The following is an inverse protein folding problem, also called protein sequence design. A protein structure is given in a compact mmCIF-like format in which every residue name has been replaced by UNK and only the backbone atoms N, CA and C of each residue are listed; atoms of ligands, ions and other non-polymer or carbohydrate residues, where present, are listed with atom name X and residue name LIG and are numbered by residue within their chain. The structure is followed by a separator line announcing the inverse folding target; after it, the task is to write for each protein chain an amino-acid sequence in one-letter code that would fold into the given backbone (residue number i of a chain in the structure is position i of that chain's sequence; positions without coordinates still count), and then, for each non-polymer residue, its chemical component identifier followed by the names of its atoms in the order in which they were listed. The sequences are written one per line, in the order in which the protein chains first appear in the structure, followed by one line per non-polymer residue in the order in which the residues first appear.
data_IF_542854622430
#
_entry.id   IF_542854622430
#
_cell.length_a   1.000
_cell.length_b   1.000
_cell.length_c   1.000
_cell.angle_alpha   90.00
_cell.angle_beta   90.00
_cell.angle_gamma   90.00
#
_symmetry.space_group_name_H-M   'P 1'
#
loop_
_entity.id
_entity.type
_entity.pdbx_description
1 polymer ?
#
# COMPACT_ATOMS: atom_id res chain seq x y z
N UNK A 1 52.03 -37.33 16.16
CA UNK A 1 51.60 -35.76 17.44
C UNK A 1 51.81 -36.98 18.66
N UNK A 2 52.17 -36.39 19.54
CA UNK A 2 52.16 -37.21 21.01
C UNK A 2 50.62 -37.20 21.69
N UNK A 3 50.39 -37.67 22.35
CA UNK A 3 48.68 -37.67 23.35
C UNK A 3 49.46 -36.45 24.17
N UNK A 4 50.30 -35.56 24.40
CA UNK A 4 50.81 -34.88 25.63
C UNK A 4 50.11 -33.66 24.47
N UNK A 5 50.67 -33.24 23.47
CA UNK A 5 50.66 -32.64 22.44
C UNK A 5 48.98 -32.35 22.34
N UNK A 6 48.16 -33.36 22.12
CA UNK A 6 46.97 -33.03 22.40
C UNK A 6 46.01 -32.44 23.18
N UNK A 7 46.27 -33.58 24.07
CA UNK A 7 45.59 -32.74 25.86
C UNK A 7 45.90 -31.16 25.91
N UNK A 8 47.87 -30.70 26.05
CA UNK A 8 47.87 -29.50 25.53
C UNK A 8 46.86 -28.57 25.01
N UNK A 9 46.44 -29.11 23.98
CA UNK A 9 46.32 -28.26 22.39
C UNK A 9 44.44 -28.36 23.28
N UNK A 10 44.10 -29.36 24.04
CA UNK A 10 42.55 -29.41 24.19
C UNK A 10 42.34 -28.64 26.07
N UNK A 11 43.56 -28.36 26.26
CA UNK A 11 43.31 -27.61 28.02
C UNK A 11 43.59 -25.94 27.09
N UNK A 12 44.12 -26.03 26.55
CA UNK A 12 44.30 -24.30 25.48
C UNK A 12 43.46 -24.19 24.99
N UNK A 13 42.20 -24.73 24.13
CA UNK A 13 40.99 -24.69 23.53
C UNK A 13 40.10 -24.18 24.36
N UNK A 14 39.82 -25.47 25.51
CA UNK A 14 38.97 -25.20 26.70
C UNK A 14 39.09 -24.22 27.11
N UNK A 15 40.37 -23.61 28.08
CA UNK A 15 40.87 -22.38 28.31
C UNK A 15 40.53 -21.19 28.12
N UNK A 16 40.79 -21.04 26.28
CA UNK A 16 40.45 -19.95 25.42
C UNK A 16 39.04 -19.92 25.27
N UNK A 17 37.98 -20.88 25.27
CA UNK A 17 36.60 -21.12 25.28
C UNK A 17 36.14 -20.70 26.54
N UNK A 18 36.73 -20.69 27.73
CA UNK A 18 36.25 -20.18 28.67
C UNK A 18 36.79 -19.09 29.26
N UNK A 19 38.19 -18.07 28.86
CA UNK A 19 38.03 -16.79 28.57
C UNK A 19 37.19 -16.11 27.66
N UNK A 20 37.04 -16.31 26.49
CA UNK A 20 36.31 -15.99 25.33
C UNK A 20 35.04 -16.24 25.33
N UNK A 21 34.58 -17.07 25.84
CA UNK A 21 33.45 -17.92 25.62
C UNK A 21 32.09 -16.93 26.58
N UNK A 22 30.96 -16.53 26.03
CA UNK A 22 30.28 -16.01 27.16
C UNK A 22 29.80 -16.61 28.08
N UNK A 23 29.75 -16.64 29.21
CA UNK A 23 29.53 -17.51 30.69
C UNK A 23 28.92 -17.93 29.99
N UNK A 24 28.55 -19.39 30.68
CA UNK A 24 27.41 -20.39 30.55
C UNK A 24 26.42 -20.11 30.91
N UNK A 25 25.84 -19.08 31.87
CA UNK A 25 25.25 -18.40 32.49
C UNK A 25 24.36 -17.52 31.99
N UNK A 26 25.30 -16.92 30.78
CA UNK A 26 24.72 -15.56 29.46
C UNK A 26 24.18 -16.36 28.51
N UNK A 27 24.87 -17.67 28.34
CA UNK A 27 24.14 -18.30 27.33
C UNK A 27 22.62 -18.87 27.53
N UNK A 28 22.44 -19.61 28.86
CA UNK A 28 21.51 -20.01 29.30
C UNK A 28 20.17 -18.99 29.51
N UNK A 29 20.47 -17.85 29.67
CA UNK A 29 19.90 -16.95 30.03
C UNK A 29 19.46 -16.10 28.36
N UNK A 30 20.09 -15.84 27.24
CA UNK A 30 19.49 -15.71 26.05
C UNK A 30 18.90 -16.47 25.40
N UNK A 31 18.96 -18.04 25.38
CA UNK A 31 18.12 -18.83 24.77
C UNK A 31 16.64 -19.38 25.20
N UNK A 32 16.07 -18.33 26.35
CA UNK A 32 14.46 -18.17 25.93
C UNK A 32 14.06 -17.00 25.21
N UNK A 33 15.01 -16.42 25.28
CA UNK A 33 14.52 -14.72 24.39
C UNK A 33 15.05 -15.13 22.96
N UNK A 34 15.67 -16.00 22.59
CA UNK A 34 16.06 -16.51 20.79
C UNK A 34 15.10 -17.49 20.80
N UNK A 35 14.55 -18.40 21.33
CA UNK A 35 13.38 -19.34 21.08
C UNK A 35 11.94 -18.15 20.70
N UNK A 36 11.75 -17.26 22.19
CA UNK A 36 10.71 -16.52 22.11
C UNK A 36 11.20 -15.48 20.77
N UNK A 37 12.08 -14.88 20.00
CA UNK A 37 12.19 -14.30 19.25
C UNK A 37 12.24 -14.77 17.92
N UNK A 38 12.41 -16.06 17.70
CA UNK A 38 11.75 -17.25 16.56
C UNK A 38 10.54 -17.88 16.09
N UNK A 39 10.15 -17.74 17.30
CA UNK A 39 8.67 -17.97 17.41
C UNK A 39 7.57 -17.13 16.54
N UNK A 40 8.14 -15.68 17.15
CA UNK A 40 7.66 -14.46 16.38
C UNK A 40 8.03 -14.68 15.26
N UNK A 41 9.34 -14.92 14.83
CA UNK A 41 9.50 -14.52 13.85
C UNK A 41 8.60 -15.64 12.57
N UNK A 42 8.39 -16.47 12.84
CA UNK A 42 7.40 -17.91 12.30
C UNK A 42 6.38 -17.14 12.41
N UNK A 43 5.57 -16.83 13.26
CA UNK A 43 4.44 -16.27 13.22
C UNK A 43 4.18 -15.10 12.18
N UNK A 44 5.47 -14.00 12.46
CA UNK A 44 5.26 -13.02 11.18
C UNK A 44 5.45 -13.43 10.06
N UNK A 45 6.30 -14.13 9.62
CA UNK A 45 6.89 -15.48 8.20
C UNK A 45 5.18 -15.57 7.74
N UNK A 46 4.31 -16.23 8.29
CA UNK A 46 3.15 -17.17 7.91
C UNK A 46 1.62 -16.17 7.86
N UNK A 47 2.24 -14.82 8.43
CA UNK A 47 1.15 -13.61 8.51
C UNK A 47 1.66 -12.89 6.79
N UNK A 48 2.62 -12.60 7.00
CA UNK A 48 3.31 -11.93 5.97
C UNK A 48 2.68 -13.17 4.32
N UNK A 49 3.17 -14.17 4.29
CA UNK A 49 2.77 -15.07 3.45
C UNK A 49 1.14 -15.24 3.21
N UNK A 50 0.59 -15.03 3.94
CA UNK A 50 -1.16 -14.98 4.26
C UNK A 50 -1.83 -13.42 3.80
N UNK A 51 -0.89 -12.39 4.35
CA UNK A 51 -1.24 -10.90 3.51
C UNK A 51 -0.85 -10.45 2.34
N UNK A 52 0.23 -11.00 1.75
CA UNK A 52 0.70 -10.54 0.44
C UNK A 52 -0.50 -10.87 -0.64
N UNK A 53 -0.96 -12.34 -0.65
CA UNK A 53 -1.94 -12.65 -1.79
C UNK A 53 -3.12 -11.75 -1.93
N UNK A 54 -3.33 -11.11 -0.31
CA UNK A 54 -5.03 -10.74 -0.25
C UNK A 54 -4.52 -9.17 -0.74
N UNK A 55 -3.23 -8.59 -0.62
CA UNK A 55 -3.26 -7.60 -0.97
C UNK A 55 -2.52 -7.38 -3.08
N UNK A 56 -2.73 -8.84 -3.27
CA UNK A 56 -2.14 -8.80 -4.89
C UNK A 56 -0.53 -8.33 -4.75
N UNK A 57 0.23 -8.63 -4.55
CA UNK A 57 1.44 -8.93 -3.83
C UNK A 57 2.24 -9.95 -3.84
N UNK A 58 3.45 -9.93 -4.74
CA UNK A 58 4.05 -11.59 -4.76
C UNK A 58 4.93 -11.56 -3.43
N UNK A 59 4.34 -12.86 -3.02
CA UNK A 59 5.47 -13.21 -1.13
C UNK A 59 6.75 -12.93 -1.38
N UNK A 60 7.24 -12.18 -0.69
CA UNK A 60 8.98 -11.46 -0.36
C UNK A 60 9.82 -12.88 -0.79
N UNK A 61 10.78 -13.25 -1.08
CA UNK A 61 12.10 -14.27 -0.45
C UNK A 61 12.50 -13.63 0.25
N UNK A 62 12.00 -14.45 1.89
CA UNK A 62 12.58 -14.26 2.90
C UNK A 62 14.40 -14.93 3.12
N UNK A 63 15.12 -14.23 3.20
CA UNK A 63 16.35 -14.96 3.30
C UNK A 63 17.60 -13.93 4.06
N UNK A 64 17.74 -14.49 4.85
CA UNK A 64 18.87 -14.51 5.96
C UNK A 64 19.77 -13.39 5.22
N UNK A 65 20.52 -12.16 5.23
CA UNK A 65 21.02 -11.60 5.26
C UNK A 65 22.19 -11.31 6.00
N UNK A 66 23.82 -11.83 6.36
CA UNK A 66 24.30 -11.69 7.40
C UNK A 66 24.51 -9.82 7.34
N UNK A 67 24.75 -9.82 8.88
CA UNK A 67 24.93 -8.14 8.94
C UNK A 67 26.42 -7.79 8.80
N UNK A 68 26.31 -6.62 8.56
CA UNK A 68 27.78 -5.95 7.85
C UNK A 68 28.85 -5.74 8.58
N UNK A 69 27.92 -5.60 9.86
CA UNK A 69 29.09 -5.86 11.29
C UNK A 69 28.34 -6.10 12.03
N UNK A 70 29.42 -6.46 12.78
CA UNK A 70 28.86 -7.56 14.26
C UNK A 70 28.28 -6.99 15.17
N UNK A 71 27.42 -7.16 15.75
CA UNK A 71 26.99 -6.42 16.95
C UNK A 71 27.76 -6.67 18.16
N UNK A 72 27.78 -5.23 19.07
CA UNK A 72 29.02 -4.99 20.37
C UNK A 72 28.25 -6.10 21.14
N UNK A 73 27.17 -6.82 21.13
CA UNK A 73 26.60 -7.52 22.42
C UNK A 73 25.43 -8.35 22.00
N UNK A 74 25.07 -9.89 22.07
CA UNK A 74 24.33 -10.92 21.45
C UNK A 74 22.78 -9.95 21.82
N UNK A 75 23.08 -9.56 23.86
CA UNK A 75 21.61 -9.10 24.35
C UNK A 75 21.41 -7.64 23.32
N UNK A 76 21.59 -6.63 23.20
CA UNK A 76 21.86 -5.64 22.06
C UNK A 76 21.44 -6.12 20.57
N UNK A 77 21.71 -7.32 19.84
CA UNK A 77 21.26 -7.89 18.52
C UNK A 77 19.65 -8.14 18.69
N UNK A 78 19.44 -9.12 20.23
CA UNK A 78 18.33 -9.65 20.31
C UNK A 78 17.07 -8.39 20.37
N UNK A 79 17.59 -7.44 21.31
CA UNK A 79 16.74 -6.52 21.28
C UNK A 79 16.46 -5.25 19.83
N UNK A 80 17.35 -5.68 19.29
CA UNK A 80 17.28 -5.11 18.08
C UNK A 80 16.10 -5.36 16.75
N UNK A 81 16.33 -7.12 17.05
CA UNK A 81 15.69 -8.06 16.08
C UNK A 81 14.10 -7.60 16.53
N UNK A 82 14.51 -7.60 18.30
CA UNK A 82 12.77 -7.60 18.56
C UNK A 82 11.91 -5.76 18.16
N UNK A 83 13.13 -5.01 17.83
CA UNK A 83 12.19 -3.49 16.98
C UNK A 83 12.18 -3.52 16.00
N UNK A 84 13.11 -4.28 15.08
CA UNK A 84 12.70 -4.28 13.63
C UNK A 84 11.50 -5.55 13.17
N UNK A 85 11.03 -6.02 14.06
CA UNK A 85 10.09 -7.08 14.05
C UNK A 85 8.62 -5.90 14.78
N UNK A 86 8.59 -5.61 15.30
CA UNK A 86 7.60 -4.75 16.21
C UNK A 86 7.59 -3.49 14.85
N UNK A 87 8.39 -2.83 14.10
CA UNK A 87 7.98 -1.86 13.21
C UNK A 87 7.95 -2.54 12.04
N UNK A 88 7.93 -3.73 11.28
CA UNK A 88 7.49 -4.81 10.15
C UNK A 88 6.08 -4.99 10.28
N UNK A 89 5.28 -5.58 11.84
CA UNK A 89 4.05 -5.73 12.49
C UNK A 89 3.32 -4.25 12.29
N UNK A 90 3.74 -3.23 12.83
CA UNK A 90 3.21 -1.98 12.35
C UNK A 90 2.88 -1.49 10.94
N UNK A 91 3.94 -2.33 10.22
CA UNK A 91 4.03 -1.78 9.02
C UNK A 91 2.42 -2.66 8.22
N UNK A 92 3.20 -3.70 8.26
CA UNK A 92 1.69 -4.74 7.80
C UNK A 92 0.74 -4.47 8.00
N UNK A 93 0.20 -3.98 9.39
CA UNK A 93 -1.09 -2.69 9.48
C UNK A 93 -1.39 -2.31 9.41
N UNK A 94 -0.58 -1.41 9.32
CA UNK A 94 -0.72 0.00 8.51
C UNK A 94 -0.94 -0.07 6.64
N UNK A 95 -0.22 -1.34 6.09
CA UNK A 95 -0.50 -1.53 5.11
C UNK A 95 -2.29 -2.36 4.50
N UNK A 96 -2.40 -3.18 5.70
CA UNK A 96 -4.03 -3.59 5.62
C UNK A 96 -4.81 -2.93 5.70
N UNK A 97 -4.50 -1.88 7.05
CA UNK A 97 -5.74 -0.85 7.07
C UNK A 97 -6.03 -0.14 5.71
N UNK A 98 -4.75 0.65 5.75
CA UNK A 98 -4.88 1.01 3.80
C UNK A 98 -5.68 0.79 2.91
N UNK A 99 -5.46 -0.92 2.81
CA UNK A 99 -5.96 -1.72 1.57
C UNK A 99 -7.61 -1.92 2.19
N UNK A 100 -7.75 -1.67 3.23
CA UNK A 100 -9.80 -1.54 3.28
C UNK A 100 -10.00 -0.20 3.09
N UNK A 101 -9.43 0.83 2.59
CA UNK A 101 -9.78 1.96 2.23
C UNK A 101 -9.76 1.87 0.89
N UNK A 102 -10.87 3.06 0.13
CA UNK A 102 -10.99 3.03 -0.85
C UNK A 102 -9.57 3.97 -1.50
N UNK A 103 -9.36 3.59 -3.15
CA UNK A 103 -7.63 3.82 -3.47
C UNK A 103 -8.00 5.53 -3.87
N UNK A 104 -9.22 5.99 -4.11
CA UNK A 104 -9.44 7.78 -4.13
C UNK A 104 -10.15 8.07 -3.03
N UNK A 105 -8.95 8.76 -2.95
CA UNK A 105 -9.79 9.95 -2.03
C UNK A 105 -10.09 9.02 0.20
N UNK A 106 -9.44 8.29 0.39
CA UNK A 106 -9.16 7.45 1.85
C UNK A 106 -9.86 8.14 2.56
N UNK A 107 -9.58 9.11 3.30
CA UNK A 107 -9.95 10.11 4.36
C UNK A 107 -11.58 10.40 4.11
N UNK A 108 -11.55 10.84 2.78
CA UNK A 108 -12.88 11.61 2.17
C UNK A 108 -14.52 10.96 2.57
N UNK A 109 -15.27 11.74 2.65
CA UNK A 109 -16.73 11.05 2.77
C UNK A 109 -16.80 10.73 1.32
N UNK A 110 -17.96 9.62 1.13
CA UNK A 110 -18.65 8.81 0.23
C UNK A 110 -19.30 9.96 -0.92
N UNK A 111 -19.89 10.85 -0.92
CA UNK A 111 -20.45 11.93 -1.57
C UNK A 111 -19.35 12.61 -2.39
N UNK A 112 -18.46 13.27 -1.28
CA UNK A 112 -17.45 14.05 -2.01
C UNK A 112 -16.70 13.06 -3.29
N UNK A 113 -16.21 12.00 -2.65
CA UNK A 113 -15.54 11.13 -3.42
C UNK A 113 -16.03 10.83 -4.89
N UNK A 114 -17.42 10.73 -4.82
CA UNK A 114 -18.17 10.52 -5.85
C UNK A 114 -18.61 11.78 -7.39
N UNK A 115 -18.16 13.15 -6.41
CA UNK A 115 -18.68 14.42 -6.75
C UNK A 115 -17.23 15.24 -7.38
N UNK A 116 -16.19 14.71 -6.84
CA UNK A 116 -14.59 14.63 -7.11
C UNK A 116 -14.36 13.78 -8.76
N UNK A 117 -15.11 13.07 -8.73
CA UNK A 117 -14.42 11.83 -10.17
C UNK A 117 -15.40 12.41 -10.73
N UNK A 118 -16.62 12.76 -10.98
CA UNK A 118 -17.49 13.32 -12.01
C UNK A 118 -17.02 15.15 -12.36
N UNK A 119 -16.79 15.52 -11.45
CA UNK A 119 -16.08 16.66 -11.89
C UNK A 119 -14.45 17.04 -12.49
N UNK A 120 -13.73 15.38 -11.99
CA UNK A 120 -12.42 15.51 -13.36
C UNK A 120 -12.85 15.12 -14.47
N UNK A 121 -13.89 14.00 -14.93
CA UNK A 121 -14.55 13.71 -15.56
C UNK A 121 -15.16 14.90 -16.83
N UNK A 122 -15.86 14.92 -16.27
CA UNK A 122 -16.72 16.54 -16.79
C UNK A 122 -15.32 17.53 -17.43
N UNK A 123 -13.97 18.08 -16.33
CA UNK A 123 -13.71 19.19 -16.98
C UNK A 123 -12.63 18.34 -17.97
N UNK A 124 -12.45 17.08 -18.16
CA UNK A 124 -11.40 16.43 -19.17
C UNK A 124 -12.28 16.32 -20.37
N UNK A 125 -13.71 15.60 -20.24
CA UNK A 125 -14.50 16.29 -21.41
C UNK A 125 -14.97 17.80 -21.80
N UNK A 126 -14.79 18.48 -20.93
CA UNK A 126 -14.70 19.83 -21.50
C UNK A 126 -13.31 20.03 -22.53
N UNK A 127 -12.24 19.74 -21.80
CA UNK A 127 -11.24 20.24 -22.56
C UNK A 127 -10.75 18.86 -23.78
N UNK A 128 -11.38 18.02 -24.12
CA UNK A 128 -11.13 17.54 -25.12
C UNK A 128 -12.14 17.93 -26.19
N UNK A 129 -13.69 18.29 -25.50
CA UNK A 129 -14.30 19.41 -26.58
C UNK A 129 -13.79 20.72 -27.38
N UNK A 130 -12.92 21.52 -26.20
CA UNK A 130 -12.67 23.00 -26.67
C UNK A 130 -11.46 22.35 -27.39
N UNK A 131 -10.61 21.35 -27.54
CA UNK A 131 -9.86 21.00 -28.34
C UNK A 131 -10.25 20.50 -30.19
N UNK A 132 -11.84 19.71 -29.98
CA UNK A 132 -12.19 19.86 -31.70
C UNK A 132 -12.74 20.78 -31.62
N UNK A 133 -13.21 21.98 -31.12
CA UNK A 133 -13.79 23.65 -31.49
C UNK A 133 -12.55 24.17 -32.16
N UNK A 134 -11.28 24.00 -31.29
CA UNK A 134 -9.99 24.53 -32.52
C UNK A 134 -9.97 23.88 -33.30
N UNK A 135 -10.23 22.65 -33.85
CA UNK A 135 -9.96 22.36 -35.20
C UNK A 135 -10.94 22.62 -36.34
N UNK A 136 -12.33 22.25 -35.75
CA UNK A 136 -13.47 22.35 -36.71
C UNK A 136 -14.50 23.66 -36.47
N UNK A 137 -14.19 23.71 -35.95
CA UNK A 137 -14.38 25.28 -35.57
C UNK A 137 -16.20 24.87 -34.44
N UNK A 138 -16.89 25.86 -34.25
CA UNK A 138 -17.70 25.89 -33.33
C UNK A 138 -19.09 24.84 -33.85
N UNK A 139 -19.78 25.27 -35.17
CA UNK A 139 -20.93 24.37 -36.04
C UNK A 139 -20.61 23.52 -36.06
N UNK A 140 -19.19 22.99 -36.61
CA UNK A 140 -18.84 21.35 -36.67
C UNK A 140 -18.60 20.24 -35.01
N UNK A 141 -18.43 21.42 -34.02
CA UNK A 141 -18.80 20.69 -33.18
C UNK A 141 -20.23 20.52 -32.03
N UNK A 142 -20.72 21.12 -32.84
CA UNK A 142 -22.40 21.58 -31.52
C UNK A 142 -22.80 20.14 -31.53
N UNK A 143 -22.80 18.97 -31.92
CA UNK A 143 -23.22 17.79 -31.17
C UNK A 143 -22.56 17.29 -30.34
N UNK A 144 -21.03 18.02 -30.47
CA UNK A 144 -20.39 17.19 -29.39
C UNK A 144 -21.19 17.75 -27.74
N UNK A 145 -21.68 18.61 -27.61
CA UNK A 145 -22.41 19.43 -26.64
C UNK A 145 -23.34 18.48 -25.78
N UNK A 146 -23.91 17.78 -26.75
CA UNK A 146 -24.59 17.02 -26.41
C UNK A 146 -24.38 15.51 -25.83
N UNK A 147 -23.44 15.26 -26.74
CA UNK A 147 -22.90 13.80 -26.31
C UNK A 147 -21.66 13.78 -25.45
N UNK A 148 -21.06 15.24 -24.97
CA UNK A 148 -20.20 15.14 -23.93
C UNK A 148 -20.75 14.92 -22.65
N UNK A 149 -21.51 15.71 -22.06
CA UNK A 149 -21.91 15.50 -20.67
C UNK A 149 -22.11 14.19 -19.79
N UNK A 150 -22.94 13.62 -21.37
CA UNK A 150 -23.38 11.67 -21.05
C UNK A 150 -22.29 10.98 -21.38
N UNK A 151 -21.17 11.07 -22.12
CA UNK A 151 -20.03 10.30 -21.98
C UNK A 151 -19.31 10.36 -20.68
N UNK A 152 -19.14 11.66 -20.06
CA UNK A 152 -18.17 12.08 -19.02
C UNK A 152 -18.74 11.39 -18.14
N UNK A 153 -20.07 11.39 -17.91
CA UNK A 153 -21.34 10.84 -16.79
C UNK A 153 -20.76 9.48 -17.09
N UNK A 154 -20.93 8.37 -17.74
CA UNK A 154 -20.89 7.09 -17.95
C UNK A 154 -19.21 6.72 -17.87
N UNK A 155 -18.67 7.31 -17.89
CA UNK A 155 -17.19 7.15 -17.81
C UNK A 155 -16.53 7.25 -16.32
N UNK A 156 -17.49 8.29 -15.98
CA UNK A 156 -17.39 8.65 -14.40
C UNK A 156 -17.68 7.92 -13.47
N UNK A 157 -19.55 7.27 -13.71
CA UNK A 157 -19.88 6.19 -13.53
C UNK A 157 -19.13 5.03 -13.22
N UNK A 158 -18.65 4.63 -14.27
CA UNK A 158 -17.82 3.63 -14.55
C UNK A 158 -16.86 3.38 -13.54
N UNK A 159 -16.11 4.33 -13.61
CA UNK A 159 -14.66 4.58 -12.75
C UNK A 159 -15.27 4.75 -11.11
N UNK A 160 -15.72 5.06 -10.99
CA UNK A 160 -16.90 4.96 -9.54
C UNK A 160 -17.16 3.86 -9.29
N UNK A 161 -17.25 3.19 -10.26
CA UNK A 161 -17.59 1.33 -9.65
C UNK A 161 -16.49 0.97 -9.42
N UNK A 162 -15.19 1.34 -9.73
CA UNK A 162 -13.66 0.46 -9.92
C UNK A 162 -12.95 1.04 -8.86
N UNK A 163 -12.53 2.32 -8.86
CA UNK A 163 -11.91 2.92 -8.05
C UNK A 163 -12.55 3.48 -6.47
N UNK A 164 -13.88 2.93 -6.09
CA UNK A 164 -14.88 3.46 -4.89
C UNK A 164 -14.55 1.75 -4.33
N UNK A 165 -13.53 0.95 -4.72
CA UNK A 165 -14.02 -0.65 -3.95
C UNK A 165 -12.48 -0.28 -3.26
N UNK A 166 -12.55 -0.78 -2.38
CA UNK A 166 -11.47 -1.18 -1.33
C UNK A 166 -10.95 -2.39 -1.87
N UNK A 167 -9.46 -2.41 -1.40
CA UNK A 167 -8.64 -4.02 -2.14
C UNK A 167 -8.88 -4.72 -1.30
N UNK A 168 -9.12 -5.11 0.08
CA UNK A 168 -9.59 -6.11 0.76
C UNK A 168 -11.08 -5.30 0.90
N UNK A 169 -12.05 -6.71 1.10
CA UNK A 169 -13.03 -6.48 1.18
C UNK A 169 -12.88 -7.38 2.99
N UNK A 170 -13.80 -6.22 4.27
CA UNK A 170 -13.78 -6.68 5.12
C UNK A 170 -14.58 -7.38 5.51
N UNK A 171 -15.57 -7.46 4.51
CA UNK A 171 -17.19 -8.60 4.66
C UNK A 171 -17.39 -9.08 3.45
N UNK A 172 -17.93 -10.45 3.80
CA UNK A 172 -18.76 -10.94 2.86
C UNK A 172 -20.15 -10.66 2.43
N UNK A 173 -20.47 -9.33 2.95
CA UNK A 173 -21.67 -9.03 2.64
C UNK A 173 -21.39 -8.32 1.07
N UNK A 174 -21.95 -8.19 0.29
CA UNK A 174 -21.66 -7.18 -0.99
C UNK A 174 -21.87 -5.68 -0.88
N UNK A 175 -21.21 -4.92 -0.59
CA UNK A 175 -20.52 -3.89 -0.77
C UNK A 175 -21.72 -3.21 -1.09
N UNK A 176 -22.84 -2.37 -1.00
CA UNK A 176 -23.85 -1.68 -1.85
C UNK A 176 -23.24 -0.26 -1.85
N UNK A 177 -22.88 -0.06 -3.38
CA UNK A 177 -21.56 0.87 -3.65
C UNK A 177 -23.32 1.79 -4.00
N UNK A 178 -23.25 3.13 -2.73
CA UNK A 178 -24.22 4.03 -3.24
C UNK A 178 -24.00 5.36 -3.81
N UNK A 179 -24.08 4.73 -4.95
CA UNK A 179 -24.05 5.56 -6.28
C UNK A 179 -24.91 6.67 -6.22
N UNK A 180 -24.62 8.03 -6.48
CA UNK A 180 -24.92 9.54 -6.64
C UNK A 180 -25.24 9.94 -7.98
N UNK A 181 -26.34 8.94 -8.74
CA UNK A 181 -26.18 9.22 -10.30
C UNK A 181 -26.51 10.79 -10.94
N UNK A 182 -27.85 10.96 -10.16
CA UNK A 182 -28.66 12.62 -10.38
C UNK A 182 -27.96 13.52 -9.78
N UNK A 183 -26.86 13.55 -8.81
CA UNK A 183 -25.66 14.67 -9.10
C UNK A 183 -24.96 14.98 -9.39
N UNK A 184 -24.42 13.53 -9.77
CA UNK A 184 -23.51 13.32 -10.64
C UNK A 184 -23.86 13.85 -12.28
N UNK A 185 -24.62 13.94 -12.77
CA UNK A 185 -25.75 13.77 -14.26
C UNK A 185 -25.42 15.56 -14.10
N UNK A 186 -26.48 16.24 -12.94
CA UNK A 186 -26.55 17.08 -12.81
C UNK A 186 -25.13 17.88 -12.68
N UNK A 187 -23.93 17.66 -11.94
CA UNK A 187 -22.58 18.30 -12.05
C UNK A 187 -22.09 18.52 -13.70
N UNK A 188 -22.06 16.86 -14.05
CA UNK A 188 -21.86 16.79 -15.22
C UNK A 188 -22.19 18.11 -16.30
N UNK A 189 -23.63 18.26 -16.77
CA UNK A 189 -24.48 19.34 -17.35
C UNK A 189 -23.85 20.60 -16.92
N UNK A 190 -23.97 21.03 -15.73
CA UNK A 190 -23.39 22.07 -14.91
C UNK A 190 -22.42 22.65 -15.61
N UNK A 191 -21.55 21.82 -15.75
CA UNK A 191 -19.82 22.27 -15.87
C UNK A 191 -19.88 22.82 -17.64
N UNK A 192 -20.84 21.57 -18.23
CA UNK A 192 -20.38 21.61 -19.52
C UNK A 192 -21.19 22.97 -20.04
N UNK A 193 -22.29 23.60 -19.36
CA UNK A 193 -22.64 24.94 -19.60
C UNK A 193 -22.33 25.66 -19.37
N UNK A 194 -21.74 25.90 -18.04
CA UNK A 194 -20.53 27.15 -17.99
C UNK A 194 -19.24 27.03 -18.84
N UNK A 195 -18.82 25.65 -19.56
CA UNK A 195 -17.90 25.93 -20.45
C UNK A 195 -18.14 26.37 -22.02
N UNK A 196 -19.86 26.38 -22.14
CA UNK A 196 -20.51 26.41 -23.66
C UNK A 196 -20.54 28.13 -23.59
N UNK A 197 -21.45 28.54 -22.32
CA UNK A 197 -21.28 29.72 -22.39
C UNK A 197 -20.07 30.76 -22.34
N UNK A 198 -18.71 30.59 -21.32
CA UNK A 198 -18.14 30.54 -21.26
C UNK A 198 -17.12 31.24 -22.88
N UNK A 199 -16.92 30.09 -23.66
CA UNK A 199 -16.79 30.05 -25.09
C UNK A 199 -17.66 30.84 -25.80
N UNK A 200 -18.76 31.21 -25.62
CA UNK A 200 -19.73 31.95 -26.52
C UNK A 200 -19.28 33.48 -26.00
N UNK A 201 -18.68 33.47 -24.88
CA UNK A 201 -18.14 34.95 -24.39
C UNK A 201 -17.13 35.49 -25.15
N UNK A 202 -16.31 34.12 -24.97
CA UNK A 202 -14.66 34.85 -25.55
C UNK A 202 -14.29 34.37 -26.55
N UNK A 203 -15.49 33.61 -27.04
CA UNK A 203 -15.35 33.55 -29.27
C UNK A 203 -15.92 34.07 -29.98
N UNK A 204 -16.77 35.36 -29.93
CA UNK A 204 -17.62 35.81 -30.42
C UNK A 204 -17.04 37.56 -30.45
#
# INVERSE_FOLDING_TARGET
MSSADYERLLSELAAELTANGLPRGGRTALDPQLSALDDRLLAHQADLLHSCPKLGIAPPKLTAIAPTTPPPDAGAAIRQAHRHLDTATSSLMQAMRWATMPRFLPKARIRTRHLAVYALCAVVAVAVHAMVILQNGVIGAALGFAVAPLSAFAVAYLLIGRLGRPWIRTTTKPVKLNRYPKYGLILCVAIDLVAALAWLTTGG
#
